data_IF_263732319884
#
_entry.id   IF_263732319884
#
_cell.length_a   1.000
_cell.length_b   1.000
_cell.length_c   1.000
_cell.angle_alpha   90.00
_cell.angle_beta   90.00
_cell.angle_gamma   90.00
#
_symmetry.space_group_name_H-M   'P 1'
#
loop_
_entity.id
_entity.type
_entity.pdbx_description
1 polymer ?
#
# COMPACT_ATOMS: atom_id res chain seq x y z
N UNK A 1 20.96 0.02 -0.11
CA UNK A 1 21.51 0.68 -1.61
C UNK A 1 20.19 -0.15 -2.46
N UNK A 2 19.72 -1.19 -2.74
CA UNK A 2 18.58 -1.08 -4.15
C UNK A 2 17.55 -0.88 -4.19
N UNK A 3 16.46 -0.66 -2.75
CA UNK A 3 15.37 -0.26 -2.73
C UNK A 3 15.16 1.26 -2.90
N UNK A 4 16.16 2.24 -2.22
CA UNK A 4 15.71 3.61 -2.30
C UNK A 4 16.07 3.92 -4.40
N UNK A 5 17.00 3.22 -4.70
CA UNK A 5 17.84 3.20 -6.36
C UNK A 5 16.35 3.01 -7.28
N UNK A 6 15.86 2.24 -7.52
CA UNK A 6 14.80 1.62 -7.85
C UNK A 6 13.60 2.28 -7.43
N UNK A 7 13.32 2.47 -6.05
CA UNK A 7 12.34 3.48 -5.57
C UNK A 7 12.00 5.52 -6.74
N UNK A 8 13.17 5.54 -6.51
CA UNK A 8 13.56 6.87 -7.01
C UNK A 8 13.07 7.00 -8.66
N UNK A 9 13.02 6.09 -9.66
CA UNK A 9 13.20 5.90 -11.16
C UNK A 9 11.50 5.03 -11.31
N UNK A 10 10.72 4.34 -10.48
CA UNK A 10 9.86 4.04 -10.51
C UNK A 10 8.61 4.88 -10.47
N UNK A 11 7.46 4.43 -11.27
CA UNK A 11 6.18 5.39 -11.25
C UNK A 11 5.21 5.64 -10.58
N UNK A 12 5.39 3.98 -9.74
CA UNK A 12 4.22 3.65 -8.61
C UNK A 12 5.10 3.31 -7.72
N UNK A 13 5.10 3.17 -6.31
CA UNK A 13 6.07 2.40 -5.53
C UNK A 13 4.80 2.11 -4.06
N UNK A 14 4.71 0.49 -4.17
CA UNK A 14 3.73 0.09 -3.02
C UNK A 14 4.57 -0.82 -2.40
N UNK A 15 3.54 -1.06 -0.99
CA UNK A 15 4.20 -2.37 -0.40
C UNK A 15 2.69 -3.04 0.17
N UNK A 16 3.00 -4.25 0.81
CA UNK A 16 2.28 -4.67 0.85
C UNK A 16 2.78 -5.64 2.55
N UNK A 17 2.00 -5.47 3.40
CA UNK A 17 2.27 -6.04 5.02
C UNK A 17 3.54 -5.38 5.00
N UNK A 18 4.16 -6.39 5.92
CA UNK A 18 5.59 -5.27 6.59
C UNK A 18 6.59 -5.27 5.41
N UNK A 19 6.33 -5.25 4.09
CA UNK A 19 6.72 -4.33 3.35
C UNK A 19 7.39 -2.66 3.41
N UNK A 20 5.98 -2.85 4.30
CA UNK A 20 6.09 -1.02 4.58
C UNK A 20 7.63 -0.55 5.54
N UNK A 21 7.99 -1.67 6.48
CA UNK A 21 9.66 -1.58 7.13
C UNK A 21 10.65 -1.26 5.73
N UNK A 22 10.05 -2.31 5.27
CA UNK A 22 11.25 -2.32 4.51
C UNK A 22 11.59 -0.43 3.40
N UNK A 23 10.31 -0.37 3.58
CA UNK A 23 10.22 1.66 2.71
C UNK A 23 10.72 2.36 4.09
N UNK A 24 10.15 2.00 4.75
CA UNK A 24 10.47 3.34 6.54
C UNK A 24 12.16 3.26 7.12
N UNK A 25 12.33 1.82 6.68
CA UNK A 25 14.18 1.81 6.52
C UNK A 25 14.63 2.61 5.32
N UNK A 26 14.00 2.47 4.21
CA UNK A 26 14.73 3.71 3.32
C UNK A 26 14.26 5.29 3.19
N UNK A 27 13.54 5.71 4.65
CA UNK A 27 13.22 6.93 4.69
C UNK A 27 12.15 7.28 3.42
N UNK A 28 12.03 6.16 2.53
CA UNK A 28 10.88 6.50 1.35
C UNK A 28 9.25 7.00 2.22
N UNK A 29 9.11 6.81 3.13
CA UNK A 29 7.69 7.13 3.72
C UNK A 29 7.47 8.55 4.80
N UNK A 30 8.84 8.74 5.23
CA UNK A 30 9.00 10.06 6.24
C UNK A 30 7.85 10.63 5.99
N UNK A 31 6.91 11.04 7.21
CA UNK A 31 5.99 11.99 7.53
C UNK A 31 4.83 11.93 6.14
N UNK A 32 4.73 10.54 5.91
CA UNK A 32 3.18 9.72 5.30
C UNK A 32 2.53 9.09 6.20
N UNK A 33 1.01 9.81 5.77
CA UNK A 33 0.26 8.61 6.54
C UNK A 33 0.30 7.01 5.72
N UNK A 34 0.35 5.69 6.83
CA UNK A 34 0.91 4.21 6.11
C UNK A 34 -0.01 3.35 6.75
N UNK A 35 -0.04 2.00 6.35
CA UNK A 35 -0.55 0.91 6.77
C UNK A 35 0.29 0.25 6.90
N UNK A 36 0.34 -0.99 7.15
CA UNK A 36 0.88 -2.20 7.24
C UNK A 36 -0.40 -3.10 8.39
N UNK A 37 0.25 -4.57 7.88
CA UNK A 37 -0.32 -5.58 8.93
C UNK A 37 -0.74 -5.39 10.13
N UNK A 38 -1.70 -5.74 10.82
CA UNK A 38 -2.68 -5.58 11.47
C UNK A 38 -1.83 -5.79 13.23
N UNK A 39 -1.58 -6.79 13.38
CA UNK A 39 -0.23 -6.94 14.29
C UNK A 39 1.22 -6.37 14.10
N UNK A 40 1.75 -6.09 13.12
CA UNK A 40 2.39 -5.04 13.28
C UNK A 40 2.56 -3.34 13.31
N UNK A 41 1.37 -3.11 13.24
CA UNK A 41 1.17 -1.68 13.37
C UNK A 41 1.89 -0.77 14.03
N UNK A 42 1.93 -1.46 15.80
CA UNK A 42 2.37 -1.02 16.67
C UNK A 42 3.70 -0.78 16.36
N UNK A 43 4.23 -2.24 16.02
CA UNK A 43 6.18 -2.21 15.88
C UNK A 43 6.26 -0.78 15.11
N UNK A 44 5.31 -0.82 14.26
CA UNK A 44 5.68 -0.04 12.96
C UNK A 44 5.97 1.65 13.28
N UNK A 45 4.64 1.84 14.05
CA UNK A 45 4.87 3.23 14.63
C UNK A 45 5.75 3.66 15.90
N UNK A 46 6.24 2.60 16.81
CA UNK A 46 7.21 2.72 17.58
C UNK A 46 8.47 2.99 16.98
N UNK A 47 9.19 2.14 15.87
CA UNK A 47 10.24 1.93 15.24
C UNK A 47 10.82 3.45 14.11
N UNK A 48 9.75 3.92 14.14
CA UNK A 48 9.75 4.88 12.93
C UNK A 48 8.51 5.78 12.95
N UNK A 49 9.40 6.66 14.14
CA UNK A 49 8.10 7.56 14.40
C UNK A 49 7.56 9.07 13.62
N UNK A 50 8.79 9.10 12.71
CA UNK A 50 8.27 10.06 11.40
C UNK A 50 6.90 9.75 10.74
N UNK A 51 6.56 8.54 10.52
CA UNK A 51 5.12 7.64 9.87
C UNK A 51 4.17 8.40 10.81
N UNK A 52 2.88 8.88 10.07
CA UNK A 52 1.86 8.74 10.76
C UNK A 52 0.83 7.74 10.10
N UNK A 53 1.26 6.24 10.76
CA UNK A 53 0.43 4.96 11.15
C UNK A 53 -0.98 4.83 11.79
N UNK A 54 -1.88 4.74 10.40
CA UNK A 54 -2.85 4.34 10.43
C UNK A 54 -3.67 2.97 10.54
N UNK A 55 -4.48 2.54 11.48
CA UNK A 55 -5.47 0.93 11.94
C UNK A 55 -6.56 0.84 10.50
N UNK A 56 -7.34 2.35 10.10
CA UNK A 56 -8.50 2.40 9.74
C UNK A 56 -8.92 1.96 8.48
N UNK A 57 -7.43 1.79 7.67
CA UNK A 57 -7.99 1.59 5.88
C UNK A 57 -7.04 0.56 5.71
N UNK A 58 -7.89 -0.75 4.99
CA UNK A 58 -6.90 -1.35 4.20
C UNK A 58 -5.68 -1.43 3.13
N UNK A 59 -5.70 0.01 2.68
CA UNK A 59 -4.91 0.36 2.35
C UNK A 59 -4.43 2.27 2.14
N UNK A 60 -3.86 2.68 1.96
CA UNK A 60 -3.25 3.90 1.97
C UNK A 60 -2.20 4.58 0.95
N UNK A 61 -2.72 5.89 -0.07
CA UNK A 61 -2.09 6.68 -0.87
C UNK A 61 -1.60 8.04 -0.97
N UNK A 62 -0.40 7.78 -0.73
CA UNK A 62 0.30 9.19 -0.82
C UNK A 62 0.65 9.66 -2.00
N UNK A 63 0.32 10.54 -3.14
CA UNK A 63 0.35 10.36 -4.31
C UNK A 63 0.62 9.61 -5.07
N UNK A 64 1.88 8.95 -5.23
CA UNK A 64 2.63 7.84 -6.08
C UNK A 64 2.81 6.64 -5.47
N UNK A 65 3.01 6.69 -4.00
CA UNK A 65 3.04 5.79 -2.95
C UNK A 65 1.62 4.94 -2.49
N UNK A 66 2.15 3.77 -2.26
CA UNK A 66 1.08 3.12 -1.84
C UNK A 66 1.75 2.31 -0.65
N UNK A 67 0.74 1.96 0.64
CA UNK A 67 0.86 0.97 1.53
C UNK A 67 -0.51 0.29 2.06
N UNK A 68 -0.08 -1.25 2.23
CA UNK A 68 -1.66 -1.81 2.49
C UNK A 68 -0.74 -2.78 3.54
N UNK A 69 -1.93 -3.28 4.07
CA UNK A 69 -2.22 -4.01 5.24
C UNK A 69 -2.03 -5.28 4.87
N UNK A 70 -2.66 -6.11 5.70
CA UNK A 70 -2.65 -7.79 5.23
C UNK A 70 -3.14 -7.89 4.03
N UNK A 71 -2.68 -9.38 3.43
CA UNK A 71 -2.46 -10.16 2.38
C UNK A 71 -4.42 -9.14 1.36
N UNK A 72 -5.33 -9.85 2.04
CA UNK A 72 -6.54 -9.76 1.01
C UNK A 72 -6.18 -8.22 1.07
N UNK A 73 -6.27 -6.69 1.75
CA UNK A 73 -6.12 -5.56 1.58
C UNK A 73 -4.87 -5.05 0.14
N UNK A 74 -3.67 -5.87 0.10
CA UNK A 74 -2.76 -6.13 -0.88
C UNK A 74 -2.91 -6.07 -2.36
N UNK A 75 -4.37 -7.18 -2.37
CA UNK A 75 -5.21 -7.81 -3.71
C UNK A 75 -5.93 -6.68 -4.09
N UNK A 76 -7.04 -5.98 -2.99
CA UNK A 76 -7.50 -5.16 -2.96
C UNK A 76 -6.41 -3.50 -3.43
N UNK A 77 -5.88 -3.50 -2.89
CA UNK A 77 -4.29 -2.35 -3.48
C UNK A 77 -4.10 -2.21 -4.81
N UNK A 78 -4.20 -3.51 -5.18
CA UNK A 78 -3.57 -4.47 -6.15
C UNK A 78 -3.95 -3.82 -7.49
N UNK A 79 -5.28 -4.40 -7.24
CA UNK A 79 -6.58 -3.82 -8.24
C UNK A 79 -6.65 -2.28 -8.55
N UNK A 80 -7.04 -1.57 -7.04
CA UNK A 80 -6.88 -0.27 -7.59
C UNK A 80 -5.45 0.55 -8.45
N UNK A 81 -4.06 -0.52 -7.95
CA UNK A 81 -3.09 -0.11 -9.01
C UNK A 81 -3.05 -0.41 -10.28
N UNK A 82 -4.38 -1.21 -10.73
CA UNK A 82 -4.57 -1.48 -12.73
C UNK A 82 -5.94 -0.32 -13.21
N UNK A 83 -6.44 0.42 -11.81
CA UNK A 83 -6.95 1.50 -12.09
C UNK A 83 -6.32 2.61 -12.57
N UNK A 84 -4.96 3.09 -11.87
CA UNK A 84 -4.25 3.86 -11.83
C UNK A 84 -3.59 3.87 -13.01
N UNK A 85 -3.38 2.44 -13.73
CA UNK A 85 -2.23 2.28 -14.90
C UNK A 85 -2.87 2.35 -16.26
N UNK A 86 -3.78 1.52 -16.06
CA UNK A 86 -4.57 1.53 -17.41
C UNK A 86 -5.90 1.95 -17.52
N UNK A 87 -7.23 1.39 -16.35
CA UNK A 87 -8.13 1.56 -16.30
C UNK A 87 -9.20 1.26 -15.37
N UNK A 88 -10.03 2.15 -14.82
CA UNK A 88 -11.02 1.42 -13.76
C UNK A 88 -12.03 0.32 -14.56
N UNK A 89 -12.02 0.13 -15.56
CA UNK A 89 -12.95 -0.49 -16.60
C UNK A 89 -12.28 -2.14 -16.22
N UNK A 90 -10.72 -2.25 -16.22
CA UNK A 90 -10.03 -3.43 -16.27
C UNK A 90 -9.74 -3.51 -15.23
N UNK A 91 -9.39 -3.00 -13.83
CA UNK A 91 -9.60 -3.43 -12.58
C UNK A 91 -10.91 -3.87 -12.14
N UNK A 92 -11.99 -3.97 -12.59
CA UNK A 92 -13.31 -4.53 -12.19
C UNK A 92 -13.69 -5.43 -13.17
N UNK A 93 -12.98 -5.93 -14.21
CA UNK A 93 -12.57 -6.59 -15.43
C UNK A 93 -11.77 -8.21 -14.82
N UNK A 94 -11.06 -7.82 -14.06
CA UNK A 94 -10.12 -8.16 -13.74
C UNK A 94 -10.16 -8.97 -12.43
N UNK A 95 -10.86 -8.32 -11.19
CA UNK A 95 -11.59 -8.51 -10.43
C UNK A 95 -12.55 -9.55 -10.32
N UNK A 96 -13.37 -9.47 -11.52
CA UNK A 96 -14.13 -10.09 -11.89
C UNK A 96 -13.86 -11.95 -12.54
N UNK A 97 -13.04 -11.70 -13.15
CA UNK A 97 -11.69 -12.93 -13.69
C UNK A 97 -11.38 -13.70 -12.44
N UNK A 98 -10.91 -12.86 -11.53
CA UNK A 98 -10.42 -13.66 -10.35
C UNK A 98 -11.64 -14.20 -9.09
N UNK A 99 -13.22 -14.15 -9.62
CA UNK A 99 -14.11 -14.29 -8.99
C UNK A 99 -13.77 -13.50 -7.73
N UNK A 100 -13.44 -12.43 -7.20
CA UNK A 100 -13.21 -11.27 -6.36
C UNK A 100 -13.72 -10.48 -5.88
N UNK A 101 -14.61 -10.13 -5.02
CA UNK A 101 -15.31 -8.96 -4.26
C UNK A 101 -14.31 -7.84 -4.13
N UNK A 102 -13.81 -6.59 -4.82
CA UNK A 102 -13.16 -6.21 -4.83
C UNK A 102 -13.35 -4.95 -3.54
N UNK A 103 -12.74 -4.61 -2.32
CA UNK A 103 -13.18 -3.33 -1.69
C UNK A 103 -11.88 -2.48 -2.11
N UNK A 104 -12.92 -0.88 -2.52
CA UNK A 104 -12.03 0.14 -2.52
C UNK A 104 -12.24 0.26 -1.05
N UNK A 105 -10.94 1.22 -0.97
CA UNK A 105 -10.84 1.81 0.46
C UNK A 105 -11.81 2.29 1.04
N UNK A 106 -13.12 3.01 0.33
CA UNK A 106 -13.87 3.96 0.91
C UNK A 106 -15.20 2.90 1.72
N UNK A 107 -15.36 1.33 1.65
CA UNK A 107 -16.21 1.03 2.21
C UNK A 107 -16.04 0.83 3.73
N UNK A 108 -16.17 1.62 5.17
CA UNK A 108 -16.86 1.17 6.08
C UNK A 108 -18.03 1.39 6.23
#
# INVERSE_FOLDING_TARGET
MTTTNTALTTQWLASVCTGAFLLAEAKLLDNLTVTTHWEDLADLARDYPSLNVTDNQRWVKNGQIFTSAGISAGIDMSLQLVSELVSHELAIKTAKQMDYAWQTAFNL
#
